data_IF_411322409553
#
_entry.id   IF_411322409553
#
_cell.length_a   1.000
_cell.length_b   1.000
_cell.length_c   1.000
_cell.angle_alpha   90.00
_cell.angle_beta   90.00
_cell.angle_gamma   90.00
#
_symmetry.space_group_name_H-M   'P 1'
#
loop_
_entity.id
_entity.type
_entity.pdbx_description
1 polymer ?
#
# COMPACT_ATOMS: atom_id res chain seq x y z
N UNK A 1 2.81 7.91 15.15
CA UNK A 1 2.59 9.21 14.84
C UNK A 1 3.99 10.01 14.65
N UNK A 2 4.40 10.34 15.51
CA UNK A 2 6.18 10.96 15.76
C UNK A 2 7.17 10.68 14.80
N UNK A 3 7.30 9.50 14.72
CA UNK A 3 8.03 9.35 13.74
C UNK A 3 7.64 8.65 12.09
N UNK A 4 6.86 8.79 11.84
CA UNK A 4 6.16 8.02 10.66
C UNK A 4 5.52 9.13 9.79
N UNK A 5 5.16 10.36 10.55
CA UNK A 5 4.44 11.42 10.69
C UNK A 5 3.20 11.38 10.58
N UNK A 6 2.29 12.62 10.17
CA UNK A 6 0.63 12.52 9.94
C UNK A 6 0.13 11.46 8.77
N UNK A 7 0.84 11.51 8.00
CA UNK A 7 0.14 10.80 6.69
C UNK A 7 1.00 9.10 6.91
N UNK A 8 1.75 9.06 7.63
CA UNK A 8 2.38 7.30 7.71
C UNK A 8 1.46 6.73 7.91
N UNK A 9 2.10 5.09 7.45
CA UNK A 9 1.37 4.37 7.55
C UNK A 9 1.75 3.21 8.59
N UNK A 10 0.78 2.99 9.67
CA UNK A 10 1.13 1.93 10.79
C UNK A 10 0.69 0.88 10.69
N UNK A 11 1.38 -0.70 10.59
CA UNK A 11 0.71 -1.84 10.74
C UNK A 11 0.97 -2.38 11.92
N UNK A 12 0.34 -3.46 12.19
CA UNK A 12 0.42 -4.65 13.20
C UNK A 12 0.85 -5.63 12.43
N UNK A 13 1.92 -6.47 13.43
CA UNK A 13 2.36 -7.94 13.28
C UNK A 13 2.58 -8.80 14.94
N UNK A 14 2.97 -10.06 14.46
CA UNK A 14 3.07 -10.63 15.63
C UNK A 14 4.65 -10.97 15.66
N UNK A 15 5.16 -10.54 17.02
CA UNK A 15 6.39 -10.57 17.54
C UNK A 15 6.78 -12.31 17.94
N UNK A 16 7.78 -12.74 16.89
CA UNK A 16 8.47 -13.57 17.94
C UNK A 16 9.21 -13.78 19.17
N UNK A 17 8.76 -13.05 19.65
CA UNK A 17 9.53 -12.67 21.01
C UNK A 17 8.37 -12.21 21.85
N UNK A 18 8.55 -12.30 23.09
CA UNK A 18 7.60 -11.61 24.61
C UNK A 18 7.31 -10.25 24.48
N UNK A 19 8.22 -9.67 24.14
CA UNK A 19 7.60 -8.01 23.92
C UNK A 19 7.55 -7.63 23.09
N UNK A 20 6.85 -6.06 23.01
CA UNK A 20 6.59 -5.48 21.84
C UNK A 20 7.88 -4.57 21.45
N UNK A 21 7.76 -4.56 19.95
CA UNK A 21 8.99 -4.01 19.49
C UNK A 21 8.19 -2.93 18.66
N UNK A 22 8.63 -1.56 17.88
CA UNK A 22 8.32 -0.95 16.95
C UNK A 22 9.60 -0.83 16.11
N UNK A 23 9.01 -1.00 14.85
CA UNK A 23 9.93 -1.04 13.63
C UNK A 23 9.56 0.08 12.75
N UNK A 24 10.20 0.90 12.32
CA UNK A 24 10.31 1.54 11.29
C UNK A 24 11.10 1.39 9.86
N UNK A 25 10.17 1.10 8.81
CA UNK A 25 11.29 0.91 7.59
C UNK A 25 10.51 1.55 6.76
N UNK A 26 11.28 1.45 5.56
CA UNK A 26 10.94 2.51 4.31
C UNK A 26 9.51 1.61 3.53
N UNK A 27 8.56 2.33 3.34
CA UNK A 27 7.15 2.27 2.32
C UNK A 27 6.47 2.86 1.92
N UNK A 28 5.36 2.60 1.18
CA UNK A 28 4.47 3.20 1.04
C UNK A 28 2.84 2.93 0.74
N UNK A 29 1.70 3.25 1.56
CA UNK A 29 0.50 3.21 1.25
C UNK A 29 -0.51 4.00 0.34
N UNK A 30 -1.19 3.40 -0.51
CA UNK A 30 -2.34 3.80 -1.35
C UNK A 30 -3.65 3.03 -1.27
N UNK A 31 -4.78 4.77 -1.59
CA UNK A 31 -6.05 3.96 -1.60
C UNK A 31 -6.40 3.15 -3.16
N UNK A 32 -5.70 2.20 -3.02
CA UNK A 32 -6.26 0.97 -4.11
C UNK A 32 -5.93 -0.27 -3.45
N UNK A 33 -7.56 -0.90 -3.50
CA UNK A 33 -7.34 -2.24 -3.10
C UNK A 33 -7.08 -3.64 -4.50
N UNK A 34 -7.09 -4.64 -4.07
CA UNK A 34 -7.04 -5.91 -5.21
C UNK A 34 -8.58 -5.56 -6.27
N UNK A 35 -7.86 -6.20 -7.75
CA UNK A 35 -9.16 -5.86 -8.45
C UNK A 35 -10.47 -7.14 -8.42
N UNK A 36 -9.78 -8.15 -7.78
CA UNK A 36 -10.68 -9.30 -7.78
C UNK A 36 -10.59 -10.10 -5.80
N UNK A 37 -11.74 -10.36 -5.76
CA UNK A 37 -12.11 -10.81 -4.21
C UNK A 37 -11.11 -12.34 -4.32
N UNK A 38 -10.73 -12.80 -5.16
CA UNK A 38 -10.33 -14.33 -5.55
C UNK A 38 -9.02 -14.09 -5.07
N UNK A 39 -8.18 -12.88 -4.90
CA UNK A 39 -6.92 -12.81 -4.68
C UNK A 39 -6.47 -12.49 -3.28
N UNK A 40 -7.47 -12.82 -2.73
CA UNK A 40 -7.68 -12.90 -0.94
C UNK A 40 -6.82 -13.96 -0.72
N UNK A 41 -6.14 -13.73 0.57
CA UNK A 41 -5.25 -14.69 1.25
C UNK A 41 -5.78 -15.33 2.64
N UNK A 42 -6.45 -14.36 3.11
CA UNK A 42 -7.06 -14.18 4.63
C UNK A 42 -8.43 -13.89 3.99
N UNK A 43 -9.55 -14.61 4.33
CA UNK A 43 -10.67 -14.55 3.85
C UNK A 43 -11.69 -13.56 5.47
N UNK A 44 -10.84 -14.03 6.67
CA UNK A 44 -11.94 -13.47 7.84
C UNK A 44 -11.67 -12.02 7.54
N UNK A 45 -10.25 -11.33 7.09
CA UNK A 45 -9.86 -10.08 6.99
C UNK A 45 -9.93 -9.27 5.56
N UNK A 46 -10.47 -9.87 4.57
CA UNK A 46 -10.62 -9.92 3.43
C UNK A 46 -9.16 -9.45 3.01
N UNK A 47 -7.84 -9.52 2.90
CA UNK A 47 -6.74 -9.23 2.71
C UNK A 47 -6.12 -10.27 2.42
N UNK A 48 -5.43 -9.86 1.30
CA UNK A 48 -3.96 -10.55 0.72
C UNK A 48 -3.03 -9.92 1.06
N UNK A 49 -2.14 -10.57 1.71
CA UNK A 49 -0.58 -10.93 2.32
C UNK A 49 0.28 -11.60 2.04
N UNK A 50 1.69 -11.18 1.55
CA UNK A 50 3.05 -11.78 1.12
C UNK A 50 3.66 -11.02 1.60
N UNK A 51 4.82 -12.15 2.38
CA UNK A 51 5.55 -11.86 2.56
C UNK A 51 6.81 -12.18 1.35
N UNK A 52 8.46 -11.02 1.34
CA UNK A 52 9.01 -11.51 0.29
C UNK A 52 8.24 -11.44 -1.21
N UNK A 53 7.45 -10.47 -1.47
CA UNK A 53 7.30 -10.37 -2.55
C UNK A 53 8.03 -9.68 -3.58
N UNK A 54 7.75 -10.26 -4.90
CA UNK A 54 7.89 -9.51 -6.04
C UNK A 54 6.95 -8.81 -6.90
N UNK A 55 7.36 -7.46 -7.59
CA UNK A 55 6.16 -6.32 -7.84
C UNK A 55 6.73 -6.15 -9.30
N UNK A 56 5.64 -6.59 -10.43
CA UNK A 56 5.51 -6.48 -11.71
C UNK A 56 5.01 -4.75 -12.12
N UNK A 57 5.54 -3.86 -12.39
CA UNK A 57 4.89 -2.71 -12.34
C UNK A 57 5.23 -2.33 -14.06
N UNK A 58 3.29 -2.52 -14.72
CA UNK A 58 3.21 -2.20 -15.88
C UNK A 58 2.32 -0.45 -16.22
N UNK A 59 3.28 0.30 -16.89
CA UNK A 59 2.03 1.52 -17.36
C UNK A 59 1.01 1.46 -19.11
N UNK A 60 0.32 0.34 -18.62
CA UNK A 60 -0.20 -0.11 -20.07
C UNK A 60 -1.23 -1.18 -19.05
N UNK A 61 -2.60 -1.49 -20.13
CA UNK A 61 -3.23 -2.20 -20.18
C UNK A 61 -3.12 -3.85 -20.44
N UNK A 62 -2.82 -4.71 -19.55
CA UNK A 62 -2.67 -6.43 -19.66
C UNK A 62 -3.55 -6.67 -20.54
N UNK A 63 -4.33 -7.13 -21.40
CA UNK A 63 -5.17 -7.54 -22.23
C UNK A 63 -5.10 -9.10 -22.20
N UNK A 64 -3.99 -9.84 -22.19
CA UNK A 64 -3.84 -10.99 -22.24
C UNK A 64 -2.63 -11.70 -21.10
N UNK A 65 -2.83 -12.96 -20.64
CA UNK A 65 -1.74 -13.35 -19.74
C UNK A 65 -0.47 -13.82 -20.26
N UNK A 66 -0.67 -14.13 -21.48
CA UNK A 66 0.00 -14.93 -22.60
C UNK A 66 1.72 -13.76 -22.99
N UNK A 67 1.12 -11.94 -22.33
CA UNK A 67 2.08 -11.19 -22.61
C UNK A 67 2.89 -11.03 -21.24
N UNK A 68 2.64 -12.15 -19.95
CA UNK A 68 3.16 -12.26 -19.41
C UNK A 68 3.49 -13.07 -19.32
N UNK A 69 3.92 -14.34 -19.76
CA UNK A 69 4.25 -15.41 -19.48
C UNK A 69 5.57 -16.05 -19.16
N UNK A 70 6.65 -15.03 -19.62
CA UNK A 70 7.99 -15.54 -18.67
C UNK A 70 7.53 -15.32 -17.66
N UNK A 71 7.29 -14.15 -16.74
CA UNK A 71 7.48 -13.88 -15.50
C UNK A 71 6.68 -14.88 -14.80
N UNK A 72 5.56 -15.75 -15.48
CA UNK A 72 4.59 -16.15 -14.86
C UNK A 72 5.03 -17.51 -14.70
N UNK A 73 6.07 -18.08 -15.32
CA UNK A 73 6.62 -19.47 -15.29
C UNK A 73 7.78 -19.01 -14.38
N UNK A 74 8.80 -17.90 -13.81
CA UNK A 74 9.42 -17.54 -13.38
C UNK A 74 9.03 -17.68 -12.25
N UNK A 75 7.74 -16.98 -11.98
CA UNK A 75 7.24 -17.16 -10.27
C UNK A 75 6.34 -18.52 -9.80
N UNK A 76 6.11 -19.62 -10.97
CA UNK A 76 5.94 -20.75 -10.77
C UNK A 76 6.62 -21.79 -10.55
N UNK A 77 7.97 -21.11 -10.99
CA UNK A 77 9.19 -22.41 -11.34
C UNK A 77 9.91 -22.26 -9.71
N UNK A 78 10.32 -20.50 -9.20
CA UNK A 78 10.88 -20.12 -7.87
C UNK A 78 9.95 -19.80 -6.85
N UNK A 79 8.53 -20.25 -7.08
CA UNK A 79 7.54 -20.43 -5.92
C UNK A 79 7.65 -18.55 -5.34
N UNK A 80 7.75 -17.50 -5.86
CA UNK A 80 8.06 -16.78 -5.03
C UNK A 80 6.15 -15.59 -5.28
N UNK A 81 5.96 -15.09 -4.71
CA UNK A 81 4.67 -14.28 -4.66
C UNK A 81 5.13 -13.34 -5.60
N UNK A 82 3.86 -12.86 -6.32
CA UNK A 82 3.86 -11.68 -7.32
C UNK A 82 2.72 -10.66 -7.52
N UNK A 83 3.49 -9.22 -6.91
CA UNK A 83 2.43 -8.25 -7.34
C UNK A 83 2.20 -7.69 -8.37
N UNK A 84 1.24 -7.64 -8.99
CA UNK A 84 1.33 -6.75 -10.42
C UNK A 84 0.20 -5.68 -10.58
N UNK A 85 1.02 -4.72 -10.95
CA UNK A 85 0.50 -3.04 -10.91
C UNK A 85 0.63 -2.96 -12.30
N UNK A 86 -0.72 -2.99 -12.91
CA UNK A 86 -0.97 -2.57 -14.13
C UNK A 86 -2.04 -1.43 -14.41
N UNK A 87 -2.01 -0.37 -15.33
CA UNK A 87 -2.95 0.35 -15.43
C UNK A 87 -4.62 0.09 -15.15
N UNK A 88 -4.61 -1.26 -16.11
CA UNK A 88 -5.94 -2.20 -15.74
C UNK A 88 -5.29 -3.38 -16.68
N UNK A 89 -6.62 -4.53 -16.27
CA UNK A 89 -6.27 -5.79 -16.69
C UNK A 89 -7.74 -6.53 -16.75
N UNK A 90 -7.25 -6.94 -18.09
CA UNK A 90 -8.78 -7.19 -19.19
C UNK A 90 -9.54 -8.44 -18.41
N UNK A 91 -10.45 -9.15 -18.55
CA UNK A 91 -11.27 -10.40 -17.96
C UNK A 91 -10.35 -11.67 -18.40
N UNK A 92 -10.01 -11.56 -19.44
CA UNK A 92 -9.22 -12.90 -19.68
C UNK A 92 -7.96 -12.81 -19.37
N UNK A 93 -7.05 -11.68 -18.89
CA UNK A 93 -5.67 -11.91 -17.83
C UNK A 93 -5.93 -12.27 -16.42
N UNK A 94 -7.14 -11.68 -16.21
CA UNK A 94 -7.99 -11.95 -14.65
C UNK A 94 -8.03 -13.05 -14.86
N UNK A 95 -8.90 -13.68 -15.60
CA UNK A 95 -9.28 -14.79 -15.48
C UNK A 95 -8.24 -16.15 -15.01
N UNK A 96 -7.15 -15.93 -15.73
CA UNK A 96 -5.85 -17.11 -16.66
C UNK A 96 -5.31 -16.87 -14.72
N UNK A 97 -5.02 -15.68 -13.97
CA UNK A 97 -4.66 -15.32 -12.70
C UNK A 97 -5.28 -16.12 -11.96
N UNK A 98 -6.79 -15.72 -11.21
CA UNK A 98 -7.70 -16.30 -10.90
C UNK A 98 -7.29 -17.93 -10.96
N UNK A 99 -7.49 -18.21 -12.05
CA UNK A 99 -7.71 -19.50 -12.02
C UNK A 99 -6.14 -20.22 -11.52
N UNK A 100 -5.14 -19.90 -12.11
CA UNK A 100 -3.34 -20.48 -11.09
C UNK A 100 -3.41 -20.24 -10.24
N UNK A 101 -4.22 -19.36 -9.39
CA UNK A 101 -4.18 -19.00 -8.04
C UNK A 101 -5.15 -20.21 -7.12
N UNK A 102 -6.05 -20.37 -7.55
CA UNK A 102 -7.11 -21.30 -7.32
C UNK A 102 -6.44 -22.81 -7.22
N UNK A 103 -5.84 -22.80 -8.46
CA UNK A 103 -5.07 -24.14 -8.40
C UNK A 103 -4.04 -24.21 -7.41
N UNK A 104 -3.11 -23.58 -6.65
CA UNK A 104 -2.51 -23.26 -5.86
C UNK A 104 -0.86 -23.33 -6.53
N UNK A 105 -0.80 -23.10 -8.17
CA UNK A 105 0.48 -22.84 -8.97
C UNK A 105 1.00 -21.44 -8.93
N UNK A 106 0.24 -20.82 -8.31
CA UNK A 106 0.86 -19.07 -8.57
C UNK A 106 -0.11 -18.53 -7.31
N UNK A 107 0.70 -18.00 -6.61
CA UNK A 107 1.35 -16.76 -5.91
C UNK A 107 0.67 -15.55 -6.39
N UNK A 108 -0.05 -15.08 -6.57
CA UNK A 108 -0.60 -13.73 -6.88
C UNK A 108 -1.60 -12.93 -6.80
N UNK A 109 -1.18 -11.52 -6.68
CA UNK A 109 -2.59 -10.17 -6.41
C UNK A 109 -2.07 -9.19 -7.67
N UNK A 110 -3.27 -8.81 -8.16
CA UNK A 110 -3.20 -7.73 -9.25
C UNK A 110 -4.01 -6.19 -8.26
N UNK A 111 -3.63 -5.33 -8.65
CA UNK A 111 -4.52 -3.88 -8.50
C UNK A 111 -3.94 -3.16 -9.79
N UNK A 112 -4.97 -2.45 -9.51
CA UNK A 112 -4.66 -0.98 -10.75
C UNK A 112 -4.18 0.00 -10.42
N UNK A 113 -2.74 0.82 -10.62
CA UNK A 113 -2.18 1.47 -10.28
C UNK A 113 -2.86 2.44 -9.97
N UNK A 114 -2.26 3.43 -9.17
CA UNK A 114 -2.84 4.56 -8.06
C UNK A 114 -3.13 5.75 -9.46
N UNK A 115 -4.12 6.64 -9.29
CA UNK A 115 -3.59 7.75 -10.09
C UNK A 115 -3.98 7.97 -11.39
N UNK A 116 -4.34 9.14 -12.30
CA UNK A 116 -4.29 9.08 -13.62
C UNK A 116 -3.84 9.48 -14.70
N UNK A 117 -3.58 9.07 -16.04
CA UNK A 117 -2.85 9.96 -16.77
C UNK A 117 -1.38 10.16 -16.12
N UNK A 118 -0.71 11.10 -16.42
CA UNK A 118 0.23 11.74 -15.73
C UNK A 118 1.00 11.00 -14.26
N UNK A 119 -0.23 11.48 -13.61
CA UNK A 119 0.70 11.07 -12.20
C UNK A 119 0.39 9.15 -12.26
N UNK A 120 -0.63 8.89 -13.14
CA UNK A 120 0.05 6.95 -12.33
C UNK A 120 0.94 7.00 -13.26
N UNK A 121 2.32 7.04 -13.94
CA UNK A 121 3.13 6.91 -14.67
C UNK A 121 4.24 7.82 -13.40
N UNK A 122 4.13 8.88 -12.74
CA UNK A 122 4.75 9.10 -11.23
C UNK A 122 4.27 8.54 -10.43
N UNK A 123 3.52 7.90 -9.75
CA UNK A 123 2.80 6.64 -9.02
C UNK A 123 3.83 5.39 -9.06
N UNK A 124 3.46 5.30 -10.35
CA UNK A 124 4.29 3.93 -10.87
C UNK A 124 6.08 4.20 -10.76
N UNK A 125 6.37 4.91 -10.61
CA UNK A 125 7.94 5.14 -10.72
C UNK A 125 8.68 5.45 -9.28
N UNK A 126 7.80 5.78 -8.81
CA UNK A 126 8.24 5.91 -7.52
C UNK A 126 7.70 4.59 -6.41
N UNK A 127 7.00 3.96 -6.99
CA UNK A 127 7.15 2.21 -6.41
C UNK A 127 8.24 1.48 -6.58
N UNK A 128 8.47 1.93 -8.06
CA UNK A 128 9.81 1.13 -8.58
C UNK A 128 11.33 1.31 -7.91
N UNK A 129 11.12 3.05 -7.51
CA UNK A 129 12.36 3.41 -6.90
C UNK A 129 12.46 2.79 -5.67
N UNK A 130 11.11 2.92 -4.82
CA UNK A 130 11.22 2.03 -3.56
C UNK A 130 11.36 0.33 -3.47
N UNK A 131 10.82 -0.36 -4.42
CA UNK A 131 11.14 -1.68 -4.75
C UNK A 131 12.65 -2.14 -5.74
N UNK A 132 12.81 -1.24 -5.90
CA UNK A 132 14.39 -1.31 -6.91
C UNK A 132 13.96 -2.01 -8.47
N UNK A 133 12.42 -2.16 -8.78
CA UNK A 133 12.00 -2.41 -9.86
C UNK A 133 12.09 -1.41 -10.77
N UNK A 134 11.69 -1.94 -12.27
CA UNK A 134 11.53 -1.15 -13.49
C UNK A 134 10.37 -1.21 -13.90
N UNK A 135 9.87 0.05 -14.50
CA UNK A 135 8.25 -0.12 -14.90
C UNK A 135 8.11 -0.10 -16.28
N UNK A 136 7.71 -0.64 -17.09
CA UNK A 136 7.33 -1.32 -17.89
C UNK A 136 6.64 -0.37 -18.94
N UNK A 137 7.29 -0.08 -19.62
CA UNK A 137 6.46 1.04 -20.67
C UNK A 137 7.08 0.99 -21.89
N UNK A 138 6.26 1.16 -22.99
CA UNK A 138 6.63 0.87 -24.70
C UNK A 138 7.28 2.15 -24.70
N UNK A 139 7.02 3.27 -24.26
CA UNK A 139 7.91 4.77 -25.06
C UNK A 139 9.39 4.44 -24.52
N UNK A 140 9.82 3.91 -23.50
CA UNK A 140 11.26 3.06 -23.33
C UNK A 140 11.80 1.57 -23.96
N UNK A 141 10.52 1.23 -24.90
CA UNK A 141 11.06 -0.34 -25.74
C UNK A 141 11.60 -0.95 -24.77
N UNK A 142 10.17 -1.06 -23.96
CA UNK A 142 10.22 -2.35 -22.83
C UNK A 142 8.61 -2.93 -23.15
N UNK A 143 8.75 -4.11 -23.77
CA UNK A 143 7.62 -4.60 -24.26
C UNK A 143 7.55 -5.89 -23.04
N UNK A 144 6.47 -5.99 -22.50
CA UNK A 144 5.98 -7.10 -21.28
C UNK A 144 6.29 -8.36 -22.06
N UNK A 145 5.90 -8.98 -23.22
CA UNK A 145 6.49 -10.25 -24.10
C UNK A 145 8.07 -10.34 -23.54
N UNK A 146 8.65 -9.31 -24.32
CA UNK A 146 10.14 -9.89 -23.93
C UNK A 146 11.13 -9.89 -22.67
N UNK A 147 10.26 -8.57 -21.56
CA UNK A 147 10.93 -9.09 -20.55
C UNK A 147 11.20 -10.15 -19.27
N UNK A 148 12.14 -10.40 -18.58
CA UNK A 148 11.65 -11.71 -17.55
C UNK A 148 11.69 -10.98 -16.17
N UNK A 149 12.84 -11.56 -15.05
CA UNK A 149 12.45 -11.00 -13.85
C UNK A 149 13.12 -9.84 -13.79
N UNK A 150 14.23 -9.51 -14.43
CA UNK A 150 15.52 -9.13 -13.97
C UNK A 150 14.31 -6.51 -13.87
N UNK A 151 13.23 -7.17 -14.21
CA UNK A 151 12.19 -6.00 -14.02
C UNK A 151 11.64 -6.07 -13.15
N UNK A 152 11.77 -7.00 -12.36
CA UNK A 152 10.70 -7.20 -11.18
C UNK A 152 11.22 -6.31 -9.75
N UNK A 153 10.82 -5.59 -8.97
CA UNK A 153 10.69 -4.82 -8.05
C UNK A 153 10.86 -6.01 -6.63
N UNK A 154 11.49 -5.59 -5.46
CA UNK A 154 11.37 -6.72 -4.30
C UNK A 154 10.54 -5.61 -3.32
N UNK A 155 10.14 -6.64 -2.54
CA UNK A 155 8.82 -5.58 -1.09
C UNK A 155 9.27 -7.15 -0.08
N UNK A 156 9.73 -6.85 1.01
CA UNK A 156 9.59 -7.15 2.19
C UNK A 156 8.14 -7.69 2.65
N UNK A 157 7.30 -6.86 2.30
CA UNK A 157 5.78 -7.33 2.52
C UNK A 157 5.11 -6.22 1.91
N UNK A 158 3.87 -7.20 1.08
CA UNK A 158 2.90 -6.03 0.54
C UNK A 158 1.83 -6.80 0.93
N UNK A 159 0.25 -5.77 1.73
CA UNK A 159 -0.63 -6.26 2.27
C UNK A 159 -1.86 -5.46 1.35
N UNK A 160 -2.88 -6.20 0.78
CA UNK A 160 -3.87 -5.59 0.03
C UNK A 160 -5.17 -5.91 0.94
N UNK A 161 -5.58 -4.64 0.92
CA UNK A 161 -7.37 -4.55 1.41
C UNK A 161 -8.52 -4.50 0.48
N UNK A 162 -9.33 -4.08 0.44
CA UNK A 162 -9.94 -3.55 -0.59
C UNK A 162 -10.05 -2.69 -0.83
N UNK A 163 -10.00 -1.39 -0.48
CA UNK A 163 -9.64 0.01 -0.73
C UNK A 163 -8.04 0.35 -0.42
N UNK A 164 -7.00 -0.33 0.03
CA UNK A 164 -6.12 0.08 0.33
C UNK A 164 -4.78 -1.09 -0.15
N UNK A 165 -3.48 -0.45 -0.31
CA UNK A 165 -2.05 -1.61 -0.79
C UNK A 165 -1.36 -1.01 0.01
N UNK A 166 -0.61 -1.51 1.12
CA UNK A 166 -0.02 -1.00 1.72
C UNK A 166 1.86 -2.25 1.02
N UNK A 167 2.57 -1.28 0.78
CA UNK A 167 4.42 -1.89 0.28
C UNK A 167 5.22 -1.43 1.20
N UNK A 168 5.74 -2.53 1.53
CA UNK A 168 6.86 -2.75 2.70
C UNK A 168 8.27 -2.85 1.85
N UNK A 169 8.86 -1.81 1.89
CA UNK A 169 10.64 -2.04 1.11
C UNK A 169 11.26 -3.17 2.00
N UNK A 170 12.43 -3.41 1.56
CA UNK A 170 13.60 -4.17 1.88
C UNK A 170 14.30 -3.44 2.47
N UNK A 171 14.39 -1.81 2.15
CA UNK A 171 15.67 -1.51 2.51
C UNK A 171 16.76 -1.33 1.65
N UNK A 172 16.47 -1.95 0.63
CA UNK A 172 17.79 -1.55 -0.18
C UNK A 172 18.38 -0.57 -0.99
N UNK A 173 16.95 0.15 -1.21
CA UNK A 173 16.99 0.91 -1.95
C UNK A 173 16.72 2.78 -1.33
N UNK A 174 16.83 2.82 0.25
CA UNK A 174 17.18 3.83 1.03
C UNK A 174 17.58 5.02 0.20
N UNK A 175 18.59 5.04 -0.20
CA UNK A 175 19.39 6.17 -1.09
C UNK A 175 18.63 6.74 -2.02
N UNK A 176 18.54 5.74 -2.88
CA UNK A 176 17.00 6.31 -4.24
C UNK A 176 15.90 6.75 -3.60
N UNK A 177 15.22 6.36 -2.68
CA UNK A 177 14.50 6.93 -1.84
C UNK A 177 14.30 8.55 -1.99
N UNK A 178 15.58 8.17 -1.11
CA UNK A 178 16.28 9.44 -0.01
C UNK A 178 16.18 10.58 -1.08
N UNK A 179 17.15 10.09 -2.44
CA UNK A 179 17.18 11.06 -3.44
C UNK A 179 15.59 11.91 -4.48
N UNK A 180 14.88 10.55 -4.37
CA UNK A 180 13.80 11.31 -4.95
C UNK A 180 12.74 11.71 -4.25
N UNK A 181 12.57 12.20 -3.06
CA UNK A 181 12.51 12.58 -2.28
C UNK A 181 12.82 14.27 -2.19
N UNK A 182 14.11 14.38 -2.17
CA UNK A 182 14.76 15.74 -2.45
C UNK A 182 14.38 16.01 -3.97
N UNK A 183 13.98 15.70 -4.87
CA UNK A 183 14.17 16.06 -6.27
C UNK A 183 12.29 16.41 -6.01
N UNK A 184 11.58 15.73 -5.71
CA UNK A 184 9.74 15.86 -5.39
C UNK A 184 9.89 17.47 -4.48
N UNK A 185 10.75 17.49 -3.90
CA UNK A 185 10.95 18.51 -2.35
C UNK A 185 11.29 19.87 -4.08
N UNK A 186 12.99 20.04 -4.64
CA UNK A 186 12.65 21.07 -5.12
C UNK A 186 11.34 21.36 -6.54
N UNK A 187 11.01 20.35 -6.61
CA UNK A 187 9.74 20.65 -7.98
C UNK A 187 8.95 21.61 -7.30
N UNK A 188 8.57 21.23 -5.97
CA UNK A 188 7.49 22.05 -4.86
C UNK A 188 7.86 23.14 -4.84
N UNK A 189 9.11 23.47 -5.12
CA UNK A 189 9.94 25.13 -4.45
C UNK A 189 9.99 25.70 -5.72
N UNK A 190 9.37 25.16 -7.26
CA UNK A 190 9.62 26.01 -8.27
C UNK A 190 7.87 26.03 -9.05
N UNK A 191 7.20 24.85 -8.39
CA UNK A 191 6.17 24.81 -8.86
C UNK A 191 4.75 26.52 -8.15
N UNK A 192 4.00 26.87 -9.27
CA UNK A 192 3.49 27.84 -8.78
C UNK A 192 1.96 27.94 -8.57
N UNK A 193 1.37 26.68 -9.33
CA UNK A 193 0.16 25.93 -8.40
C UNK A 193 0.09 25.53 -7.71
N UNK A 194 -1.00 26.40 -6.74
CA UNK A 194 -1.14 25.67 -5.39
C UNK A 194 -2.03 24.24 -5.22
N UNK A 195 -2.41 23.85 -5.97
CA UNK A 195 -3.00 22.31 -5.92
C UNK A 195 -1.89 21.50 -6.46
N UNK A 196 -1.23 21.66 -7.90
CA UNK A 196 -0.29 20.98 -7.61
C UNK A 196 1.16 20.69 -6.56
N UNK A 197 0.93 21.91 -6.03
CA UNK A 197 1.93 21.83 -4.84
C UNK A 197 1.72 20.84 -3.59
N UNK A 198 0.41 21.18 -3.21
CA UNK A 198 -0.42 19.85 -2.64
C UNK A 198 -0.08 18.59 -2.78
N UNK A 199 -0.33 18.30 -4.35
CA UNK A 199 -0.11 16.48 -4.76
C UNK A 199 1.54 16.59 -4.90
N UNK A 200 2.35 17.10 -5.31
CA UNK A 200 4.17 16.95 -4.83
C UNK A 200 3.70 16.79 -3.60
N UNK A 201 3.31 17.39 -2.44
CA UNK A 201 3.95 17.43 -1.13
C UNK A 201 2.99 16.30 -0.56
N UNK A 202 1.95 15.84 -1.01
CA UNK A 202 1.33 14.51 -0.36
C UNK A 202 2.34 13.24 -1.07
N UNK A 203 2.63 13.00 -2.00
CA UNK A 203 3.59 12.09 -2.77
C UNK A 203 5.12 12.34 -2.07
N UNK A 204 5.60 13.36 -1.67
CA UNK A 204 7.01 13.58 -1.08
C UNK A 204 6.70 13.13 0.36
N UNK A 205 5.24 13.11 1.16
CA UNK A 205 4.84 12.71 2.25
C UNK A 205 4.50 10.97 2.19
N UNK A 206 4.11 10.61 1.55
CA UNK A 206 4.05 9.28 1.08
C UNK A 206 5.47 8.02 1.08
N UNK A 207 6.09 8.85 0.37
CA UNK A 207 7.42 8.21 0.06
C UNK A 207 8.38 8.02 1.06
N UNK A 208 8.50 9.62 2.10
CA UNK A 208 9.35 9.72 3.26
C UNK A 208 9.00 9.37 4.28
N UNK A 209 7.36 9.13 4.61
CA UNK A 209 6.61 8.84 5.93
C UNK A 209 7.32 7.50 6.55
N UNK A 210 7.65 6.59 5.77
CA UNK A 210 8.08 5.03 5.99
C UNK A 210 6.57 4.41 6.60
N UNK A 211 6.90 3.05 6.71
CA UNK A 211 5.54 2.12 7.68
C UNK A 211 6.45 1.94 8.83
N UNK A 212 5.36 2.19 10.09
CA UNK A 212 5.78 1.72 11.17
C UNK A 212 5.05 0.68 11.30
N UNK A 213 5.67 -0.58 11.80
CA UNK A 213 5.59 -2.13 12.27
C UNK A 213 5.44 -1.99 13.49
N UNK A 214 4.02 -2.03 14.35
CA UNK A 214 4.24 -2.45 15.65
C UNK A 214 3.91 -4.06 15.84
N UNK A 215 5.41 -4.54 16.04
CA UNK A 215 5.32 -6.40 16.56
C UNK A 215 4.57 -6.61 17.64
N UNK A 216 3.67 -7.31 17.90
CA UNK A 216 3.16 -7.32 19.08
C UNK A 216 3.52 -8.54 20.01
N UNK A 217 4.28 -8.81 21.15
CA UNK A 217 4.93 -10.05 21.86
C UNK A 217 3.69 -10.10 22.75
N UNK A 218 3.60 -11.75 23.44
CA UNK A 218 3.04 -12.21 24.11
C UNK A 218 3.80 -13.57 24.37
N UNK A 219 3.13 -13.93 25.74
CA UNK A 219 3.47 -15.61 26.16
C UNK A 219 2.96 -16.50 25.95
N UNK A 220 1.59 -16.55 25.41
CA UNK A 220 0.34 -17.36 24.86
C UNK A 220 0.38 -17.04 23.79
N UNK A 221 -0.39 -17.36 22.72
CA UNK A 221 -1.54 -17.51 21.47
C UNK A 221 -2.96 -16.77 22.01
N UNK A 222 -3.50 -17.02 23.35
CA UNK A 222 -4.33 -16.11 22.98
C UNK A 222 -4.16 -14.92 24.00
N UNK A 223 -3.34 -14.61 24.80
CA UNK A 223 -2.77 -13.17 25.18
C UNK A 223 -2.38 -12.52 23.67
N UNK A 224 -1.57 -12.64 22.96
CA UNK A 224 -0.95 -12.30 21.73
C UNK A 224 -2.36 -11.81 21.07
N UNK A 225 -3.41 -12.72 20.48
CA UNK A 225 -4.73 -12.66 19.77
C UNK A 225 -5.16 -11.04 20.63
N UNK A 226 -5.52 -11.15 21.89
CA UNK A 226 -6.30 -10.24 22.92
C UNK A 226 -5.44 -9.00 22.77
N UNK A 227 -4.41 -8.94 23.00
CA UNK A 227 -3.42 -7.92 23.06
C UNK A 227 -3.70 -6.81 21.48
N UNK A 228 -3.15 -7.74 20.68
CA UNK A 228 -3.40 -7.60 19.26
C UNK A 228 -4.68 -6.30 18.91
N UNK A 229 -5.49 -7.27 19.16
CA UNK A 229 -7.14 -6.42 19.10
C UNK A 229 -7.03 -5.38 19.48
N UNK A 230 -6.69 -5.11 20.93
CA UNK A 230 -6.30 -3.59 21.75
C UNK A 230 -5.44 -3.21 21.15
N UNK A 231 -4.69 -3.20 20.85
CA UNK A 231 -3.66 -2.64 20.05
C UNK A 231 -4.24 -1.66 18.56
N UNK A 232 -5.02 -2.60 17.78
CA UNK A 232 -5.74 -2.71 16.63
C UNK A 232 -6.71 -1.20 16.43
N UNK A 233 -7.74 -1.83 17.97
CA UNK A 233 -8.51 -0.42 18.41
C UNK A 233 -7.84 0.61 18.64
N UNK A 234 -6.62 0.60 19.53
CA UNK A 234 -6.52 1.97 19.90
C UNK A 234 -5.59 2.73 18.76
N UNK A 235 -5.50 1.91 17.66
CA UNK A 235 -4.35 2.40 16.56
C UNK A 235 -5.80 3.34 15.49
N UNK A 236 -6.72 2.44 15.65
CA UNK A 236 -7.69 2.72 14.80
C UNK A 236 -8.64 4.39 15.33
N UNK A 237 -8.69 4.25 17.08
CA UNK A 237 -8.88 5.56 17.46
C UNK A 237 -8.05 6.38 17.00
N UNK A 238 -6.76 6.10 17.44
CA UNK A 238 -5.74 7.53 16.87
C UNK A 238 -5.85 8.01 15.80
N UNK A 239 -5.57 7.17 15.05
CA UNK A 239 -5.89 7.19 13.23
C UNK A 239 -7.17 8.68 12.99
N UNK A 240 -8.65 8.32 13.54
CA UNK A 240 -9.70 8.67 13.45
C UNK A 240 -9.49 10.39 14.68
N UNK A 241 -8.50 10.30 15.32
CA UNK A 241 -8.25 11.53 16.12
C UNK A 241 -7.38 12.48 15.47
N UNK A 242 -6.88 12.09 14.23
CA UNK A 242 -5.36 12.49 13.17
C UNK A 242 -6.15 13.18 12.42
N UNK A 243 -7.17 12.43 11.65
CA UNK A 243 -8.07 12.72 11.10
C UNK A 243 -8.81 14.04 11.26
N UNK A 244 -9.54 13.30 12.11
CA UNK A 244 -10.91 14.33 12.23
C UNK A 244 -11.29 15.25 13.55
N UNK A 245 -10.10 14.78 14.28
CA UNK A 245 -9.59 15.94 15.60
C UNK A 245 -10.20 15.21 16.88
N UNK A 246 -10.65 15.51 17.97
CA UNK A 246 -10.99 15.00 19.48
C UNK A 246 -12.26 16.20 19.59
N UNK A 247 -12.94 15.70 20.54
CA UNK A 247 -13.73 16.09 21.22
C UNK A 247 -14.23 15.62 22.61
N UNK A 248 -14.80 16.63 24.00
CA UNK A 248 -15.00 16.25 24.98
C UNK A 248 -15.88 14.88 25.40
N UNK A 249 -15.30 13.65 25.96
CA UNK A 249 -16.31 12.52 26.05
C UNK A 249 -17.27 12.61 27.15
N UNK A 250 -17.84 11.18 27.59
CA UNK A 250 -18.60 11.20 28.67
C UNK A 250 -20.47 11.98 28.39
N UNK A 251 -20.38 12.08 26.91
CA UNK A 251 -21.60 13.10 27.03
C UNK A 251 -21.79 14.29 26.79
N UNK A 252 -20.49 14.71 27.49
CA UNK A 252 -20.43 16.13 27.60
C UNK A 252 -20.80 17.28 26.28
N UNK A 253 -19.92 16.30 25.24
CA UNK A 253 -20.12 17.61 23.76
C UNK A 253 -21.61 17.93 23.61
N UNK A 254 -22.43 16.64 23.63
CA UNK A 254 -23.93 16.33 23.46
C UNK A 254 -24.95 16.92 24.55
N UNK A 255 -24.36 17.47 25.36
CA UNK A 255 -25.03 18.39 26.78
C UNK A 255 -24.79 20.02 26.00
N UNK A 256 -23.52 19.85 25.52
CA UNK A 256 -23.09 21.49 25.17
C UNK A 256 -23.89 21.27 24.12
N UNK A 257 -23.75 20.70 22.96
CA UNK A 257 -24.24 20.83 21.37
C UNK A 257 -25.90 20.78 21.80
N UNK A 258 -26.74 20.60 22.38
CA UNK A 258 -28.04 20.70 23.08
C UNK A 258 -28.72 21.96 23.08
N UNK A 259 -27.75 22.93 23.63
CA UNK A 259 -28.08 24.24 24.18
C UNK A 259 -28.11 24.93 22.58
N UNK A 260 -27.69 24.90 21.50
CA UNK A 260 -27.42 25.38 19.82
C UNK A 260 -28.60 24.87 19.41
N UNK A 261 -29.55 23.55 19.58
CA UNK A 261 -30.67 22.89 19.19
C UNK A 261 -31.97 23.31 18.63
N UNK A 262 -31.98 24.87 19.77
CA UNK A 262 -33.17 25.35 19.60
C UNK A 262 -32.95 27.08 18.89
N UNK A 263 -31.85 27.07 18.34
CA UNK A 263 -31.24 28.02 17.50
C UNK A 263 -30.99 27.43 16.15
N UNK A 264 -31.05 26.58 16.06
CA UNK A 264 -31.23 25.63 14.83
C UNK A 264 -32.56 25.47 13.97
N UNK A 265 -33.33 24.98 15.07
CA UNK A 265 -35.03 24.88 14.44
C UNK A 265 -35.56 25.70 13.60
N UNK A 266 -34.93 27.29 14.10
CA UNK A 266 -35.83 28.52 13.29
C UNK A 266 -35.13 28.81 11.81
N UNK A 267 -34.34 28.02 11.48
CA UNK A 267 -33.43 27.82 10.42
C UNK A 267 -33.64 27.05 9.59
N UNK A 268 -34.26 25.76 9.77
CA UNK A 268 -35.04 24.58 9.08
C UNK A 268 -36.79 24.86 8.87
#
# INVERSE_FOLDING_TARGET
MARVGRKGVITLEEARSVDNNLIVVEGMQFERGFISPYFVTDQERMICDYEQCKLLLVDKKISSARDMINILEAAIKDSFPLLIIAEDIEQEAMATLVVNKLRGALKVCALKAPGFGERKSQYLEDIAILTGGTVVKEELGLSLDKVGTEVLGNAARVTLGKESCTIVGDGSTDLEVKARVKQINRLIEVQEAEYEKEKLSERAARLSGGVAIIQVGAQTETELKEKKLRVEDALNATKAAVEEGIVIGGGTTFLKLGQFVDGIKDEL
#
